data_IF_853934889460
#
_entry.id   IF_853934889460
#
_cell.length_a   1.000
_cell.length_b   1.000
_cell.length_c   1.000
_cell.angle_alpha   90.00
_cell.angle_beta   90.00
_cell.angle_gamma   90.00
#
_symmetry.space_group_name_H-M   'P 1'
#
loop_
_entity.id
_entity.type
_entity.pdbx_description
1 polymer ?
#
# COMPACT_ATOMS: atom_id res chain seq x y z
N UNK A 1 -10.38 8.79 -15.30
CA UNK A 1 -9.18 8.67 -14.44
C UNK A 1 -8.61 9.69 -15.08
N UNK A 2 -7.84 10.83 -13.60
CA UNK A 2 -7.24 11.58 -13.59
C UNK A 2 -5.63 11.89 -14.75
N UNK A 3 -5.74 12.55 -15.59
CA UNK A 3 -4.34 12.32 -16.20
C UNK A 3 -3.57 13.32 -15.05
N UNK A 4 -3.15 12.20 -14.08
CA UNK A 4 -1.67 12.25 -13.07
C UNK A 4 -0.70 12.96 -13.68
N UNK A 5 -0.10 13.74 -14.35
CA UNK A 5 1.39 13.77 -14.81
C UNK A 5 2.69 13.86 -13.55
N UNK A 6 3.11 12.44 -12.99
CA UNK A 6 3.89 12.17 -12.57
C UNK A 6 5.26 11.99 -13.00
N UNK A 7 5.87 11.69 -12.23
CA UNK A 7 7.48 11.24 -12.58
C UNK A 7 7.32 9.86 -14.01
N UNK A 8 6.38 8.57 -13.59
CA UNK A 8 6.15 8.16 -14.34
C UNK A 8 5.24 8.59 -15.81
N UNK A 9 5.64 8.17 -16.85
CA UNK A 9 4.48 8.23 -17.90
C UNK A 9 3.17 7.37 -18.17
N UNK A 10 2.31 8.05 -18.44
CA UNK A 10 1.40 7.32 -18.77
C UNK A 10 0.90 5.74 -19.47
N UNK A 11 1.94 5.67 -20.09
CA UNK A 11 2.41 4.32 -21.20
C UNK A 11 3.22 3.14 -19.92
N UNK A 12 3.94 4.10 -19.14
CA UNK A 12 4.76 3.02 -17.99
C UNK A 12 4.40 3.07 -16.82
N UNK A 13 3.24 3.94 -16.35
CA UNK A 13 2.37 3.35 -15.45
C UNK A 13 0.89 2.50 -15.61
N UNK A 14 0.46 2.50 -17.08
CA UNK A 14 -0.24 1.17 -17.56
C UNK A 14 0.60 0.32 -17.42
N UNK A 15 2.32 0.12 -17.92
CA UNK A 15 2.59 -1.01 -17.95
C UNK A 15 2.55 -1.45 -16.39
N UNK A 16 3.05 -0.97 -15.56
CA UNK A 16 3.13 -1.94 -14.06
C UNK A 16 1.84 -2.11 -13.31
N UNK A 17 0.54 -1.48 -13.89
CA UNK A 17 -0.68 -1.80 -13.54
C UNK A 17 -1.09 -2.71 -14.30
N UNK A 18 -0.64 -3.15 -15.57
CA UNK A 18 -1.21 -4.75 -16.43
C UNK A 18 -1.93 -4.49 -17.35
N UNK A 19 -2.02 -2.88 -17.54
CA UNK A 19 -3.11 -2.56 -18.22
C UNK A 19 -2.61 -2.22 -19.76
N UNK A 20 -1.24 -2.33 -19.93
CA UNK A 20 -0.04 -2.07 -21.26
C UNK A 20 0.21 -3.55 -20.93
N UNK A 21 0.32 -4.26 -22.36
CA UNK A 21 1.59 -5.35 -22.61
C UNK A 21 2.44 -4.79 -23.85
N UNK A 22 4.22 -4.99 -23.39
CA UNK A 22 4.87 -4.56 -24.41
C UNK A 22 4.23 -5.36 -25.65
N UNK A 23 5.12 -4.79 -26.68
CA UNK A 23 4.89 -5.78 -28.20
C UNK A 23 5.97 -6.66 -28.78
N UNK A 24 6.74 -6.48 -27.49
CA UNK A 24 7.96 -7.80 -27.53
C UNK A 24 8.92 -7.40 -26.20
N UNK A 25 9.99 -8.72 -26.26
CA UNK A 25 10.44 -9.01 -24.59
C UNK A 25 11.52 -7.65 -24.70
N UNK A 26 12.11 -7.51 -25.87
CA UNK A 26 13.14 -6.16 -26.20
C UNK A 26 12.30 -4.93 -25.61
N UNK A 27 11.16 -4.17 -26.45
CA UNK A 27 10.33 -3.77 -26.16
C UNK A 27 9.83 -3.38 -24.36
N UNK A 28 9.46 -4.36 -23.92
CA UNK A 28 9.55 -4.95 -22.50
C UNK A 28 10.72 -4.26 -21.35
N UNK A 29 11.99 -5.03 -21.85
CA UNK A 29 12.94 -4.57 -21.31
C UNK A 29 13.70 -3.04 -21.36
N UNK A 30 13.68 -2.52 -22.49
CA UNK A 30 13.28 -1.26 -22.65
C UNK A 30 12.54 -0.47 -22.05
N UNK A 31 11.29 -0.90 -21.96
CA UNK A 31 10.39 -0.54 -20.86
C UNK A 31 10.35 -0.42 -19.16
N UNK A 32 10.59 -1.25 -18.92
CA UNK A 32 11.96 -1.48 -17.59
C UNK A 32 12.99 -0.95 -16.92
N UNK A 33 13.86 -0.67 -18.18
CA UNK A 33 15.04 0.25 -18.08
C UNK A 33 14.56 1.85 -17.97
N UNK A 34 13.62 2.09 -19.22
CA UNK A 34 13.06 3.57 -18.87
C UNK A 34 12.68 4.23 -17.33
N UNK A 35 11.86 3.05 -16.64
CA UNK A 35 10.69 2.69 -15.48
C UNK A 35 12.23 3.61 -14.38
N UNK A 36 13.06 2.25 -14.49
CA UNK A 36 14.17 2.20 -13.95
C UNK A 36 15.10 3.69 -13.91
N UNK A 37 15.32 3.91 -14.98
CA UNK A 37 16.18 5.30 -14.42
C UNK A 37 15.64 6.53 -14.04
N UNK A 38 13.88 6.25 -14.53
CA UNK A 38 13.54 7.77 -14.19
C UNK A 38 12.72 7.06 -12.39
N UNK A 39 12.99 6.33 -12.07
CA UNK A 39 12.53 6.08 -10.41
C UNK A 39 13.97 6.66 -9.49
N UNK A 40 15.33 6.20 -10.60
CA UNK A 40 16.65 7.15 -9.68
C UNK A 40 16.34 8.15 -9.94
N UNK A 41 16.40 9.00 -10.83
CA UNK A 41 16.13 10.37 -10.91
C UNK A 41 15.09 11.24 -10.24
N UNK A 42 14.05 10.67 -9.74
CA UNK A 42 12.98 11.12 -8.71
C UNK A 42 13.30 10.66 -7.54
N UNK A 43 14.26 9.63 -7.19
CA UNK A 43 14.55 9.46 -5.54
C UNK A 43 15.94 10.45 -5.77
N UNK A 44 16.62 11.41 -6.68
CA UNK A 44 17.54 12.21 -6.25
C UNK A 44 17.13 13.73 -5.99
N UNK A 45 16.04 13.72 -7.10
CA UNK A 45 15.46 14.72 -6.92
C UNK A 45 14.23 15.26 -5.40
N UNK A 46 13.89 13.65 -4.46
CA UNK A 46 13.43 13.31 -3.41
C UNK A 46 14.49 14.40 -2.37
N UNK A 47 15.73 13.77 -2.44
CA UNK A 47 16.72 14.93 -2.08
C UNK A 47 17.08 16.10 -2.14
N UNK A 48 17.02 16.44 -3.64
CA UNK A 48 17.34 17.73 -3.65
C UNK A 48 15.88 18.65 -2.69
N UNK A 49 14.73 18.29 -3.28
CA UNK A 49 13.54 18.41 -2.07
C UNK A 49 13.35 18.80 -0.98
N UNK A 50 13.79 17.42 -0.54
CA UNK A 50 14.57 17.67 1.14
C UNK A 50 15.37 18.87 1.59
N UNK A 51 16.14 19.11 0.77
CA UNK A 51 17.17 20.20 1.04
C UNK A 51 16.75 21.65 0.86
N UNK A 52 16.06 21.64 -0.08
CA UNK A 52 15.43 23.28 -0.73
C UNK A 52 14.47 23.69 -0.76
N UNK A 53 13.29 22.73 -0.28
CA UNK A 53 12.06 23.20 0.34
C UNK A 53 12.02 23.78 1.73
N UNK A 54 11.08 24.42 1.76
CA UNK A 54 10.78 25.21 3.63
C UNK A 54 10.25 24.64 4.04
N UNK A 55 9.95 24.47 5.28
CA UNK A 55 9.26 23.69 6.23
C UNK A 55 7.93 24.10 5.66
N UNK A 56 7.36 25.04 5.17
CA UNK A 56 5.90 25.29 5.27
C UNK A 56 5.51 24.72 3.90
N UNK A 57 6.64 24.57 2.83
CA UNK A 57 6.55 24.02 1.59
C UNK A 57 5.99 22.58 1.64
N UNK A 58 7.02 22.20 2.59
CA UNK A 58 7.15 20.53 2.63
C UNK A 58 5.96 20.11 3.60
N UNK A 59 5.46 21.16 4.59
CA UNK A 59 4.10 20.69 5.28
C UNK A 59 2.89 20.81 4.22
N UNK A 60 2.87 21.88 3.55
CA UNK A 60 1.66 21.93 1.74
C UNK A 60 1.73 20.49 1.36
N UNK A 61 2.97 19.96 0.84
CA UNK A 61 2.79 19.02 -0.05
C UNK A 61 2.75 17.87 0.94
N UNK A 62 2.83 17.61 2.47
CA UNK A 62 2.85 16.33 2.71
C UNK A 62 0.99 16.27 3.39
N UNK A 63 0.67 17.78 3.67
CA UNK A 63 -0.66 17.76 4.81
C UNK A 63 -1.19 18.58 4.37
N UNK A 64 -2.23 18.18 3.07
CA UNK A 64 -2.90 20.00 2.31
C UNK A 64 -3.66 20.53 3.48
N UNK A 65 -3.06 21.49 3.74
CA UNK A 65 -2.98 22.76 5.10
C UNK A 65 -4.45 22.77 5.43
N UNK A 66 -5.21 22.64 4.36
CA UNK A 66 -7.04 23.48 4.57
C UNK A 66 -7.65 22.92 5.80
N UNK A 67 -6.88 22.12 6.26
CA UNK A 67 -7.41 21.70 7.69
C UNK A 67 -7.02 21.35 8.26
N UNK A 68 -6.85 22.12 10.13
CA UNK A 68 -6.68 21.56 11.18
C UNK A 68 -6.73 20.67 11.45
N UNK A 69 -5.76 19.75 11.00
CA UNK A 69 -6.33 17.95 11.44
C UNK A 69 -5.57 17.66 12.70
N UNK A 70 -5.49 18.04 14.02
CA UNK A 70 -4.66 17.60 15.28
C UNK A 70 -5.86 15.98 15.56
N UNK A 71 -5.08 15.16 14.91
CA UNK A 71 -5.31 13.58 14.68
C UNK A 71 -4.86 13.30 16.25
N UNK A 72 -5.47 13.23 17.53
CA UNK A 72 -5.34 13.23 18.68
C UNK A 72 -5.58 11.52 19.02
N UNK A 73 -5.60 11.19 18.19
CA UNK A 73 -6.25 9.50 18.38
C UNK A 73 -5.83 8.46 17.07
N UNK A 74 -4.30 7.80 17.60
CA UNK A 74 -4.39 6.35 16.63
C UNK A 74 -5.28 5.84 15.60
N UNK A 75 -6.40 5.25 16.08
CA UNK A 75 -7.71 4.61 16.34
C UNK A 75 -8.27 5.31 15.41
N UNK A 76 -8.26 6.45 15.45
CA UNK A 76 -8.89 7.63 14.36
C UNK A 76 -7.91 7.99 12.92
N UNK A 77 -6.62 7.87 13.06
CA UNK A 77 -5.89 7.67 11.84
C UNK A 77 -5.75 6.37 10.99
N UNK A 78 -6.48 5.08 11.26
CA UNK A 78 -6.58 3.88 10.18
C UNK A 78 -7.73 4.32 9.54
N UNK A 79 -9.31 5.17 9.88
CA UNK A 79 -10.21 5.71 9.46
C UNK A 79 -9.33 6.38 8.29
N UNK A 80 -8.81 7.57 8.46
CA UNK A 80 -8.09 8.43 8.04
C UNK A 80 -7.34 8.54 6.76
N UNK A 81 -6.67 6.87 6.90
CA UNK A 81 -5.41 6.49 6.11
C UNK A 81 -6.60 5.86 5.00
N UNK A 82 -7.85 5.06 6.03
CA UNK A 82 -8.65 4.66 4.46
C UNK A 82 -9.80 5.60 3.83
N UNK A 83 -10.00 6.31 4.61
CA UNK A 83 -10.91 8.14 3.83
C UNK A 83 -10.21 8.73 3.04
N UNK A 84 -10.25 7.87 1.52
CA UNK A 84 -9.61 8.69 0.12
C UNK A 84 -8.58 10.04 0.54
N UNK A 85 -7.65 10.03 1.45
CA UNK A 85 -6.44 10.95 1.58
C UNK A 85 -5.70 11.02 1.03
N UNK A 86 -5.37 10.58 -0.36
CA UNK A 86 -4.67 10.29 -1.56
C UNK A 86 -3.15 10.30 -0.65
N UNK A 87 -2.91 11.35 -0.02
CA UNK A 87 -1.56 11.36 0.20
C UNK A 87 -0.87 10.96 1.24
N UNK A 88 -1.58 10.55 2.19
CA UNK A 88 -1.45 9.77 3.27
C UNK A 88 -0.94 8.06 2.70
N UNK A 89 -1.58 7.94 1.71
CA UNK A 89 -1.20 6.47 1.21
C UNK A 89 -0.44 6.45 0.02
N UNK A 90 0.20 7.67 -0.32
CA UNK A 90 1.15 8.17 -1.18
C UNK A 90 2.43 7.86 -0.11
N UNK A 91 3.05 8.50 0.88
CA UNK A 91 3.87 8.03 1.93
C UNK A 91 3.85 6.84 2.17
N UNK A 92 2.58 6.05 2.69
CA UNK A 92 2.38 4.66 3.07
C UNK A 92 3.48 3.92 1.31
N UNK A 93 2.79 4.02 0.35
CA UNK A 93 3.57 3.46 -0.82
C UNK A 93 4.86 3.80 -0.94
N UNK A 94 5.36 4.98 -0.72
CA UNK A 94 7.15 5.22 -0.58
C UNK A 94 7.66 4.56 0.31
N UNK A 95 7.48 4.60 1.72
CA UNK A 95 7.55 3.16 2.65
C UNK A 95 7.87 2.15 2.49
N UNK A 96 6.43 1.86 2.14
CA UNK A 96 6.42 -0.08 1.66
C UNK A 96 7.91 -0.31 0.03
N UNK A 97 7.51 1.05 -0.43
CA UNK A 97 8.50 0.38 -1.77
C UNK A 97 9.91 0.51 -1.30
N UNK A 98 10.42 1.36 -0.44
CA UNK A 98 11.94 1.23 0.19
C UNK A 98 12.49 0.49 0.96
N UNK A 99 10.87 -0.27 2.00
CA UNK A 99 11.27 -1.66 2.64
C UNK A 99 11.40 -2.57 1.80
N UNK A 100 10.60 -3.09 0.68
CA UNK A 100 10.36 -3.92 -0.40
C UNK A 100 11.93 -3.88 -0.95
N UNK A 101 12.12 -2.99 -1.26
CA UNK A 101 13.48 -2.67 -2.21
C UNK A 101 14.90 -3.13 -1.31
N UNK A 102 14.66 -3.01 0.11
CA UNK A 102 15.87 -3.20 0.93
C UNK A 102 15.92 -4.93 1.66
N UNK A 103 14.38 -5.62 1.36
CA UNK A 103 14.22 -7.15 1.62
C UNK A 103 15.45 -7.89 1.60
N UNK A 104 16.05 -7.75 0.14
CA UNK A 104 16.46 -8.56 -0.64
C UNK A 104 17.83 -8.65 -0.03
N UNK A 105 18.18 -7.63 0.99
CA UNK A 105 19.46 -7.32 1.71
C UNK A 105 19.96 -8.27 2.78
N UNK A 106 20.67 -9.07 3.26
CA UNK A 106 21.05 -9.69 4.24
C UNK A 106 20.96 -8.74 5.66
N UNK A 107 21.31 -7.93 5.53
CA UNK A 107 21.27 -6.75 6.60
C UNK A 107 20.09 -5.79 6.88
N UNK A 108 19.92 -5.20 7.88
CA UNK A 108 18.83 -4.88 8.24
C UNK A 108 18.82 -3.13 7.61
N UNK A 109 19.12 -3.20 6.27
CA UNK A 109 19.28 -2.00 5.55
C UNK A 109 18.03 -0.80 5.47
N UNK A 110 16.68 -0.96 5.89
CA UNK A 110 15.95 -0.31 5.57
C UNK A 110 16.16 0.18 7.28
N UNK A 111 16.16 -0.56 8.21
CA UNK A 111 16.03 -0.04 9.87
C UNK A 111 17.09 1.08 9.64
N UNK A 112 19.00 0.96 9.39
CA UNK A 112 20.03 1.71 8.86
C UNK A 112 19.78 2.64 8.32
N UNK A 113 19.09 2.73 7.42
CA UNK A 113 18.41 4.13 6.59
C UNK A 113 17.61 4.68 6.99
N UNK A 114 16.57 4.31 7.85
CA UNK A 114 15.53 5.21 8.87
C UNK A 114 16.35 5.74 9.70
N UNK A 115 17.16 5.43 10.54
CA UNK A 115 17.86 5.50 11.42
C UNK A 115 18.90 7.10 11.00
N UNK A 116 19.72 6.89 9.93
CA UNK A 116 20.15 7.80 9.28
C UNK A 116 19.36 8.77 9.09
N UNK A 117 18.24 8.58 8.45
CA UNK A 117 17.40 9.77 7.74
C UNK A 117 16.84 10.59 8.83
N UNK A 118 16.57 10.22 10.25
CA UNK A 118 16.38 10.52 11.73
C UNK A 118 17.43 11.23 11.72
N UNK A 119 18.48 10.54 11.62
CA UNK A 119 19.40 11.51 12.54
C UNK A 119 20.30 12.79 11.30
N UNK A 120 20.50 12.75 10.44
CA UNK A 120 20.18 13.94 9.53
C UNK A 120 18.84 14.80 9.61
N UNK A 121 17.87 14.29 9.45
CA UNK A 121 17.04 15.32 9.78
C UNK A 121 17.20 16.25 11.03
N UNK A 122 17.51 15.68 12.47
CA UNK A 122 17.97 16.56 13.33
C UNK A 122 19.13 16.96 13.46
N UNK A 123 20.27 16.33 12.87
CA UNK A 123 21.39 17.52 13.07
C UNK A 123 21.70 18.60 11.87
N UNK A 124 20.36 18.65 10.84
CA UNK A 124 20.19 19.24 9.87
C UNK A 124 19.36 20.87 10.60
N UNK A 125 18.96 20.81 11.84
CA UNK A 125 18.70 21.94 12.27
C UNK A 125 19.14 23.01 13.23
N UNK A 126 19.31 24.51 12.75
CA UNK A 126 18.95 25.28 13.79
C UNK A 126 18.18 25.19 14.55
N UNK A 127 18.31 24.48 15.70
CA UNK A 127 17.23 24.42 16.97
C UNK A 127 15.75 25.42 16.86
N UNK A 128 14.93 25.56 16.06
CA UNK A 128 13.90 26.39 15.70
C UNK A 128 12.84 25.51 15.08
N UNK A 129 12.64 24.28 15.00
CA UNK A 129 11.54 23.49 14.87
C UNK A 129 11.44 22.65 16.31
N UNK A 130 10.46 23.08 16.78
CA UNK A 130 10.20 21.89 17.86
C UNK A 130 9.72 20.56 17.29
N UNK A 131 11.14 20.06 17.24
CA UNK A 131 11.02 18.48 16.79
C UNK A 131 10.15 17.71 18.25
N UNK A 132 9.10 17.09 18.18
CA UNK A 132 8.99 16.40 19.76
C UNK A 132 9.42 14.86 19.48
N UNK A 133 10.04 14.64 20.43
CA UNK A 133 10.78 13.54 20.30
C UNK A 133 9.40 12.27 20.82
N UNK A 134 9.26 11.74 20.02
CA UNK A 134 8.22 10.57 20.58
C UNK A 134 8.77 9.61 20.20
N UNK A 135 8.45 8.86 21.31
CA UNK A 135 9.04 7.27 21.68
C UNK A 135 7.79 6.36 20.28
N UNK A 136 7.89 6.05 19.41
CA UNK A 136 7.08 5.08 18.49
C UNK A 136 7.72 3.24 18.85
N UNK A 137 6.96 2.63 18.96
CA UNK A 137 7.36 1.48 19.18
C UNK A 137 6.11 0.87 18.26
N UNK A 138 6.59 -0.30 16.89
CA UNK A 138 6.03 -0.92 15.97
C UNK A 138 6.12 -1.88 16.23
N UNK A 139 4.74 -2.85 16.66
CA UNK A 139 4.42 -3.95 16.45
C UNK A 139 3.43 -4.75 15.48
N UNK A 140 4.42 -4.98 14.32
CA UNK A 140 3.19 -5.15 12.72
C UNK A 140 2.88 -6.50 13.17
N UNK A 141 1.90 -6.93 13.41
CA UNK A 141 1.73 -8.54 13.07
C UNK A 141 0.60 -8.35 11.68
N UNK A 142 1.87 -9.29 10.62
CA UNK A 142 1.32 -9.43 9.18
C UNK A 142 0.97 -10.36 9.54
N UNK A 143 -0.86 -10.84 9.01
CA UNK A 143 -1.71 -12.27 9.44
C UNK A 143 -0.72 -12.99 8.25
N UNK A 144 -1.31 -14.42 8.89
CA UNK A 144 -0.80 -15.43 7.67
C UNK A 144 -0.86 -15.17 6.20
N UNK A 145 0.46 -15.51 5.61
CA UNK A 145 0.38 -15.45 3.94
C UNK A 145 -0.71 -16.67 4.16
N UNK A 146 -1.10 -16.07 2.55
CA UNK A 146 -2.13 -17.20 1.57
C UNK A 146 -1.92 -18.34 1.42
N UNK A 147 -1.06 -18.67 1.03
CA UNK A 147 -0.15 -19.94 0.47
C UNK A 147 0.24 -20.73 1.75
N UNK A 148 0.35 -20.33 2.95
CA UNK A 148 0.67 -20.82 4.19
C UNK A 148 -0.71 -21.62 5.02
N UNK A 149 -2.20 -20.92 4.66
CA UNK A 149 -3.24 -21.01 4.65
C UNK A 149 -4.17 -22.78 4.27
N UNK A 150 -4.58 -23.62 4.99
CA UNK A 150 -4.48 -24.94 4.59
C UNK A 150 -6.39 -24.39 4.02
N UNK A 151 -6.58 -24.89 3.19
CA UNK A 151 -7.64 -24.11 2.25
C UNK A 151 -8.86 -25.42 2.33
N UNK A 152 -8.80 -26.53 2.94
CA UNK A 152 -9.39 -27.49 2.58
C UNK A 152 -9.87 -28.13 3.88
N UNK A 153 -10.56 -27.00 4.07
CA UNK A 153 -11.69 -26.57 5.66
C UNK A 153 -11.90 -24.85 5.93
N UNK A 154 -12.67 -24.46 4.71
CA UNK A 154 -12.88 -22.84 4.81
C UNK A 154 -13.62 -22.54 5.79
N UNK A 155 -14.74 -23.73 6.39
CA UNK A 155 -15.39 -23.49 7.63
C UNK A 155 -15.01 -23.58 8.88
N UNK A 156 -14.01 -23.69 9.16
CA UNK A 156 -12.76 -23.84 10.41
C UNK A 156 -12.34 -22.63 10.11
N UNK A 157 -11.58 -21.83 9.32
CA UNK A 157 -10.94 -20.58 9.35
C UNK A 157 -11.64 -19.55 9.62
N UNK A 158 -10.80 -18.39 10.74
CA UNK A 158 -11.13 -17.15 11.29
C UNK A 158 -11.56 -16.33 9.93
N UNK A 159 -12.20 -15.56 10.70
CA UNK A 159 -12.24 -14.56 9.07
C UNK A 159 -11.42 -13.82 8.68
N UNK A 160 -10.73 -13.69 9.41
CA UNK A 160 -9.04 -12.55 9.09
C UNK A 160 -8.56 -13.57 7.91
N UNK A 161 -7.95 -14.68 8.15
CA UNK A 161 -7.65 -16.07 7.41
C UNK A 161 -8.53 -16.31 5.46
N UNK A 162 -10.42 -16.55 6.25
CA UNK A 162 -10.89 -16.34 4.93
C UNK A 162 -10.94 -15.12 3.95
N UNK A 163 -10.45 -13.37 4.91
CA UNK A 163 -10.46 -12.21 3.85
C UNK A 163 -9.18 -12.31 3.27
N UNK A 164 -8.04 -12.52 3.95
CA UNK A 164 -6.84 -13.08 3.35
C UNK A 164 -6.44 -14.14 1.99
N UNK A 165 -7.40 -15.41 1.96
CA UNK A 165 -8.02 -16.03 1.21
C UNK A 165 -8.59 -15.49 -0.46
N UNK A 166 -9.66 -14.27 0.01
CA UNK A 166 -10.36 -13.86 -1.19
C UNK A 166 -9.42 -12.79 -1.37
N UNK A 167 -8.82 -11.88 -1.01
CA UNK A 167 -7.42 -10.83 -1.50
C UNK A 167 -6.74 -11.06 -2.08
N UNK A 168 -6.22 -12.57 -1.89
CA UNK A 168 -5.25 -13.27 -2.70
C UNK A 168 -5.32 -13.80 -3.92
N UNK A 169 -7.13 -14.19 -4.06
CA UNK A 169 -7.95 -14.71 -5.27
C UNK A 169 -7.12 -16.25 -5.00
N UNK A 170 -6.93 -16.41 -4.14
CA UNK A 170 -6.83 -18.23 -3.44
C UNK A 170 -7.69 -18.82 -3.36
N UNK A 171 -8.95 -18.31 -3.20
CA UNK A 171 -10.47 -18.87 -3.20
C UNK A 171 -11.06 -17.72 -4.06
N UNK A 172 -12.05 -18.26 -5.13
CA UNK A 172 -13.14 -17.89 -5.47
C UNK A 172 -14.37 -17.36 -4.45
N UNK A 173 -14.78 -16.02 -5.02
CA UNK A 173 -16.48 -16.34 -4.37
C UNK A 173 -17.60 -17.18 -4.55
N UNK A 174 -17.50 -17.91 -5.77
CA UNK A 174 -18.29 -19.28 -5.99
C UNK A 174 -17.65 -20.01 -4.98
N UNK A 175 -16.75 -20.75 -4.54
CA UNK A 175 -15.88 -21.64 -3.50
C UNK A 175 -16.37 -21.58 -1.97
N UNK A 176 -16.74 -19.82 -1.68
CA UNK A 176 -17.23 -19.61 -0.60
C UNK A 176 -18.68 -19.49 -0.22
N UNK A 177 -19.43 -19.60 -1.56
CA UNK A 177 -21.19 -19.77 -1.74
C UNK A 177 -21.29 -21.35 -1.43
N UNK A 178 -20.63 -21.74 -2.20
CA UNK A 178 -20.51 -23.65 -2.50
C UNK A 178 -20.28 -24.00 -0.57
N UNK A 179 -19.44 -23.40 0.23
CA UNK A 179 -18.77 -23.87 1.68
C UNK A 179 -20.08 -23.21 2.94
N UNK A 180 -20.96 -22.27 2.36
CA UNK A 180 -22.32 -22.28 2.72
C UNK A 180 -22.23 -21.11 3.25
N UNK A 181 -23.89 -20.49 4.00
CA UNK A 181 -23.86 -19.32 4.86
C UNK A 181 -22.63 -19.47 6.13
N UNK A 182 -22.39 -20.11 7.06
CA UNK A 182 -21.45 -20.01 8.33
C UNK A 182 -20.15 -19.40 7.54
N UNK A 183 -19.59 -19.83 6.67
CA UNK A 183 -18.55 -18.89 5.79
C UNK A 183 -18.54 -17.32 5.04
N UNK A 184 -19.94 -17.39 4.77
CA UNK A 184 -20.40 -16.13 4.05
C UNK A 184 -21.06 -15.04 5.01
N UNK A 185 -21.11 -15.82 6.47
CA UNK A 185 -21.50 -14.81 7.29
C UNK A 185 -21.29 -14.54 8.40
N UNK A 186 -19.50 -15.44 8.62
CA UNK A 186 -18.03 -14.58 8.71
C UNK A 186 -17.38 -13.70 7.66
N UNK A 187 -17.54 -13.80 6.70
CA UNK A 187 -17.21 -12.34 5.73
C UNK A 187 -18.20 -11.38 5.83
N UNK A 188 -19.20 -11.05 6.41
CA UNK A 188 -20.08 -10.10 6.71
C UNK A 188 -20.90 -9.80 5.44
N UNK A 189 -20.81 -10.53 4.34
CA UNK A 189 -21.98 -10.48 3.71
C UNK A 189 -23.76 -10.97 4.20
N UNK A 190 -24.40 -10.00 3.38
CA UNK A 190 -26.05 -10.37 4.01
C UNK A 190 -26.16 -11.26 3.36
N UNK A 191 -27.82 -12.14 3.87
CA UNK A 191 -28.73 -13.17 3.33
C UNK A 191 -29.04 -12.69 2.31
N UNK A 192 -29.07 -11.23 1.97
CA UNK A 192 -30.10 -10.62 0.50
C UNK A 192 -28.86 -10.85 -0.42
N UNK A 193 -27.19 -10.80 0.21
CA UNK A 193 -25.86 -10.86 -1.07
C UNK A 193 -26.46 -12.36 -1.79
N UNK A 194 -26.80 -12.97 -0.81
CA UNK A 194 -26.42 -14.37 -0.99
C UNK A 194 -27.52 -14.96 -1.87
N UNK A 195 -28.63 -14.48 -2.16
CA UNK A 195 -29.77 -14.72 -3.03
C UNK A 195 -29.13 -14.59 -3.96
N UNK A 196 -28.96 -13.11 -4.24
CA UNK A 196 -28.36 -12.64 -5.42
C UNK A 196 -27.11 -12.89 -6.10
N UNK A 197 -26.21 -13.90 -5.97
CA UNK A 197 -25.10 -14.35 -6.24
C UNK A 197 -25.89 -15.81 -6.98
N UNK A 198 -26.11 -16.48 -5.64
CA UNK A 198 -27.33 -17.61 -6.23
C UNK A 198 -27.79 -17.77 -7.28
N UNK A 199 -28.89 -16.40 -7.12
CA UNK A 199 -29.65 -16.35 -8.40
C UNK A 199 -29.29 -16.17 -10.04
N UNK A 200 -27.85 -15.99 -9.93
CA UNK A 200 -27.13 -16.28 -11.41
C UNK A 200 -26.31 -16.96 -11.66
N UNK A 201 -26.14 -18.74 -10.66
CA UNK A 201 -25.80 -19.68 -11.01
C UNK A 201 -26.65 -20.33 -11.85
N UNK A 202 -27.20 -20.39 -12.96
CA UNK A 202 -28.00 -21.09 -14.01
C UNK A 202 -27.36 -23.18 -13.62
N UNK A 203 -28.31 -23.42 -13.29
CA UNK A 203 -27.99 -25.19 -13.24
C UNK A 203 -28.36 -25.34 -14.53
N UNK A 204 -27.98 -25.28 -15.65
CA UNK A 204 -28.13 -25.77 -17.05
C UNK A 204 -27.07 -25.24 -18.23
N UNK A 205 -25.94 -24.48 -17.66
CA UNK A 205 -25.17 -24.06 -18.64
C UNK A 205 -23.89 -24.89 -18.58
#
# INVERSE_FOLDING_TARGET
MSDFDGFLTKTERSYLLGKHEPPSDNAEQQMRYKIRERTKKALEDLDILAHGLSQSDMENILFDSKGEHEVESWELAQDVVNEEKSHLNNMTGILSFLYLATLSDRRPLFKILTEQAILRAYNRQDRAMDLRDIEVTLDVDVGPRAEDIDTDSLGQLSQKKLQTLLNSGQIGLEEVVDEGVEVFGKLGFTEESIEQLAGNIDPDE
#
